data_IF_542934496906
#
_entry.id   IF_542934496906
#
_cell.length_a   1.000
_cell.length_b   1.000
_cell.length_c   1.000
_cell.angle_alpha   90.00
_cell.angle_beta   90.00
_cell.angle_gamma   90.00
#
_symmetry.space_group_name_H-M   'P 1'
#
loop_
_entity.id
_entity.type
_entity.pdbx_description
1 polymer ?
#
# COMPACT_ATOMS: atom_id res chain seq x y z
N UNK A 1 -60.67 -32.65 -5.31
CA UNK A 1 -60.00 -31.02 -4.69
C UNK A 1 -58.61 -30.99 -4.51
N UNK A 2 -57.89 -30.06 -4.33
CA UNK A 2 -56.89 -29.55 -5.30
C UNK A 2 -55.36 -29.31 -4.71
N UNK A 3 -54.64 -28.48 -5.64
CA UNK A 3 -54.02 -27.45 -6.29
C UNK A 3 -52.55 -27.50 -7.08
N UNK A 4 -52.28 -26.74 -7.98
CA UNK A 4 -51.31 -25.66 -8.17
C UNK A 4 -50.05 -26.25 -8.10
N UNK A 5 -49.61 -25.60 -9.59
CA UNK A 5 -47.44 -25.47 -9.99
C UNK A 5 -47.13 -24.75 -9.39
N UNK A 6 -45.82 -25.32 -9.74
CA UNK A 6 -44.45 -24.30 -9.06
C UNK A 6 -43.18 -24.63 -9.76
N UNK A 7 -43.27 -23.47 -10.33
CA UNK A 7 -41.92 -23.45 -11.33
C UNK A 7 -40.40 -23.42 -9.98
N UNK A 8 -39.45 -23.61 -10.48
CA UNK A 8 -38.22 -23.45 -9.47
C UNK A 8 -36.76 -23.56 -10.07
N UNK A 9 -36.42 -22.56 -10.82
CA UNK A 9 -35.13 -22.32 -10.91
C UNK A 9 -33.83 -23.41 -10.67
N UNK A 10 -33.44 -23.83 -11.48
CA UNK A 10 -31.72 -24.27 -11.17
C UNK A 10 -30.89 -23.22 -11.17
N UNK A 11 -30.98 -21.47 -10.43
CA UNK A 11 -29.77 -20.96 -11.27
C UNK A 11 -28.82 -21.85 -10.14
N UNK A 12 -27.76 -22.21 -10.74
CA UNK A 12 -26.34 -22.46 -10.74
C UNK A 12 -25.89 -21.80 -10.09
N UNK A 13 -25.85 -21.90 -8.16
CA UNK A 13 -24.89 -20.72 -7.63
C UNK A 13 -23.79 -20.75 -7.87
N UNK A 14 -23.25 -20.04 -8.33
CA UNK A 14 -21.71 -19.75 -8.72
C UNK A 14 -21.34 -19.14 -7.10
N UNK A 15 -21.00 -20.50 -6.40
CA UNK A 15 -20.59 -20.28 -5.03
C UNK A 15 -19.41 -19.14 -4.93
N UNK A 16 -19.61 -18.11 -3.97
CA UNK A 16 -18.77 -17.04 -3.45
C UNK A 16 -17.37 -17.22 -3.58
N UNK A 17 -17.13 -16.51 -4.55
CA UNK A 17 -15.49 -15.77 -4.31
C UNK A 17 -16.04 -14.71 -3.65
N UNK A 18 -16.06 -14.56 -2.38
CA UNK A 18 -16.29 -12.90 -2.02
C UNK A 18 -14.43 -12.95 -1.69
N UNK A 19 -13.62 -12.33 -2.75
CA UNK A 19 -12.60 -11.58 -3.08
C UNK A 19 -12.76 -10.26 -2.16
N UNK A 20 -12.17 -10.89 -0.69
CA UNK A 20 -11.77 -10.13 0.41
C UNK A 20 -11.31 -8.58 -0.38
N UNK A 21 -12.25 -7.66 -1.21
CA UNK A 21 -11.88 -7.04 -1.58
C UNK A 21 -10.80 -5.77 -1.20
N UNK A 22 -9.75 -6.19 -0.73
CA UNK A 22 -8.39 -5.22 0.24
C UNK A 22 -8.32 -4.11 -1.01
N UNK A 23 -8.68 -2.77 -0.18
CA UNK A 23 -9.05 -1.98 -1.48
C UNK A 23 -7.59 -1.18 -1.29
N UNK A 24 -6.66 -1.40 -0.61
CA UNK A 24 -5.61 -0.56 -0.09
C UNK A 24 -4.19 -1.90 -1.76
N UNK A 25 -4.83 -2.93 -1.91
CA UNK A 25 -3.66 -3.46 -2.93
C UNK A 25 -4.18 -4.52 -4.13
N UNK A 26 -3.62 -3.63 -5.31
CA UNK A 26 -3.80 -4.04 -6.16
C UNK A 26 -2.75 -5.35 -7.03
N UNK A 27 -2.81 -5.84 -7.70
CA UNK A 27 -1.97 -6.59 -8.26
C UNK A 27 -1.81 -6.68 -10.01
N UNK A 28 -0.45 -6.20 -10.26
CA UNK A 28 -0.29 -5.30 -11.75
C UNK A 28 0.57 -6.58 -12.34
N UNK A 29 1.12 -6.29 -13.31
CA UNK A 29 2.00 -7.25 -14.74
C UNK A 29 1.11 -8.01 -15.23
N UNK A 30 1.51 -8.55 -16.42
CA UNK A 30 1.17 -10.00 -17.03
C UNK A 30 0.61 -11.04 -16.29
N UNK A 31 1.68 -11.08 -15.18
CA UNK A 31 1.29 -12.53 -14.18
C UNK A 31 0.57 -12.19 -13.34
N UNK A 32 0.35 -10.89 -12.85
CA UNK A 32 -0.72 -10.00 -11.73
C UNK A 32 0.57 -10.41 -10.27
N UNK A 33 1.74 -10.59 -10.50
CA UNK A 33 2.78 -10.99 -8.98
C UNK A 33 2.80 -9.27 -8.86
N UNK A 34 3.11 -8.61 -9.08
CA UNK A 34 3.43 -7.03 -8.82
C UNK A 34 2.49 -5.90 -7.93
N UNK A 35 2.75 -6.28 -6.41
CA UNK A 35 1.53 -5.32 -5.41
C UNK A 35 2.22 -4.10 -5.97
N UNK A 36 0.95 -3.50 -5.63
CA UNK A 36 0.38 -1.81 -5.83
C UNK A 36 -0.17 -1.54 -4.57
N UNK A 37 0.77 -0.98 -3.76
CA UNK A 37 -0.19 -0.28 -2.76
C UNK A 37 -1.17 0.69 -3.17
N UNK A 38 -2.02 1.02 -2.99
CA UNK A 38 -3.35 2.00 -3.47
C UNK A 38 -3.77 3.01 -1.76
N UNK A 39 -3.30 4.12 -1.88
CA UNK A 39 -3.52 5.42 -0.84
C UNK A 39 -4.60 6.14 -1.22
N UNK A 40 -5.57 5.99 -0.31
CA UNK A 40 -6.60 6.79 -0.38
C UNK A 40 -7.12 7.68 0.70
N UNK A 41 -6.78 9.02 -0.39
CA UNK A 41 -7.42 10.33 1.13
C UNK A 41 -8.29 10.20 1.87
N UNK A 42 -9.38 9.57 1.75
CA UNK A 42 -10.27 8.91 2.64
C UNK A 42 -10.01 8.01 3.90
N UNK A 43 -8.72 7.72 3.92
CA UNK A 43 -8.45 7.13 5.39
C UNK A 43 -7.98 8.67 6.17
N UNK A 44 -7.60 9.55 5.42
CA UNK A 44 -6.80 10.53 6.53
C UNK A 44 -8.78 11.03 7.12
N UNK A 45 -9.97 10.88 6.88
CA UNK A 45 -10.80 11.59 6.87
C UNK A 45 -11.55 10.60 7.84
N UNK A 46 -11.95 9.68 7.04
CA UNK A 46 -12.69 8.22 7.56
C UNK A 46 -11.93 7.35 8.51
N UNK A 47 -12.30 6.93 9.69
CA UNK A 47 -11.77 6.07 10.61
C UNK A 47 -11.98 4.58 9.90
N UNK A 48 -12.32 4.27 9.03
CA UNK A 48 -13.08 3.03 8.04
C UNK A 48 -11.54 1.86 8.58
N UNK A 49 -12.22 0.56 9.14
CA UNK A 49 -10.59 -0.25 9.72
C UNK A 49 -10.45 -0.92 8.37
N UNK A 50 -10.74 -0.69 7.02
CA UNK A 50 -10.74 -1.56 5.72
C UNK A 50 -9.67 -1.07 5.34
N UNK A 51 -9.12 0.42 5.63
CA UNK A 51 -8.20 0.69 4.88
C UNK A 51 -6.76 0.31 5.97
N UNK A 52 -6.99 0.39 7.34
CA UNK A 52 -5.71 -0.29 7.94
C UNK A 52 -5.40 -1.53 7.85
N UNK A 53 -6.37 -2.31 7.73
CA UNK A 53 -6.26 -3.90 7.92
C UNK A 53 -4.90 -4.41 6.89
N UNK A 54 -4.45 -3.78 5.82
CA UNK A 54 -3.02 -4.05 4.98
C UNK A 54 -2.05 -4.14 5.67
N UNK A 55 -1.85 -2.89 6.03
CA UNK A 55 -0.94 -2.23 6.46
C UNK A 55 -0.59 -3.43 8.17
N UNK A 56 -1.57 -3.18 8.93
CA UNK A 56 -1.62 -4.34 9.71
C UNK A 56 -1.25 -5.88 9.42
N UNK A 57 -1.69 -6.79 8.55
CA UNK A 57 -1.54 -7.81 8.34
C UNK A 57 -0.50 -8.25 8.04
N UNK A 58 0.09 -7.27 6.77
CA UNK A 58 1.40 -7.53 6.33
C UNK A 58 2.71 -6.96 7.05
N UNK A 59 2.45 -6.05 8.41
CA UNK A 59 3.34 -5.92 9.01
C UNK A 59 4.24 -4.90 8.99
N UNK A 60 3.73 -3.73 7.67
CA UNK A 60 4.27 -2.58 7.01
C UNK A 60 4.77 -1.49 7.33
N UNK A 61 6.17 -1.03 7.79
CA UNK A 61 6.64 0.02 8.82
C UNK A 61 7.26 1.31 7.24
N UNK A 62 6.93 2.16 8.29
CA UNK A 62 7.62 3.20 7.45
C UNK A 62 8.39 4.14 8.18
N UNK A 63 9.60 4.76 7.65
CA UNK A 63 9.86 6.10 8.12
C UNK A 63 10.27 7.29 7.54
N UNK A 64 10.14 8.68 8.06
CA UNK A 64 10.44 9.79 8.04
C UNK A 64 11.89 10.47 8.00
N UNK A 65 12.43 10.62 7.20
CA UNK A 65 13.81 11.11 6.92
C UNK A 65 14.32 12.66 6.44
N UNK A 66 14.62 13.74 7.39
CA UNK A 66 14.98 14.94 6.96
C UNK A 66 13.68 15.56 6.36
N UNK A 67 12.54 15.53 7.05
CA UNK A 67 11.16 16.43 6.68
C UNK A 67 10.11 16.09 7.83
N UNK A 68 9.37 16.85 7.90
CA UNK A 68 7.93 16.61 8.56
C UNK A 68 6.99 16.46 8.32
N UNK A 69 6.92 15.29 6.91
CA UNK A 69 5.59 15.39 5.83
C UNK A 69 4.60 15.00 6.61
N UNK A 70 3.82 15.94 7.32
CA UNK A 70 2.70 15.07 8.09
C UNK A 70 1.39 14.54 7.53
N UNK A 71 1.01 15.07 6.17
CA UNK A 71 0.18 14.47 5.38
C UNK A 71 0.55 13.03 5.20
N UNK A 72 2.17 12.65 4.80
CA UNK A 72 2.54 11.54 4.13
C UNK A 72 2.40 10.48 5.34
N UNK A 73 2.78 11.00 6.52
CA UNK A 73 2.91 10.43 7.89
C UNK A 73 1.52 9.91 8.17
N UNK A 74 0.32 10.91 8.20
CA UNK A 74 -1.28 10.38 8.28
C UNK A 74 -2.22 9.30 7.46
N UNK A 75 -1.82 9.27 6.15
CA UNK A 75 -1.73 8.84 5.17
C UNK A 75 -1.27 7.16 5.42
N UNK A 76 -0.01 7.19 5.79
CA UNK A 76 0.68 5.88 5.83
C UNK A 76 0.30 5.42 7.62
N UNK A 77 0.28 6.14 8.24
CA UNK A 77 -0.62 5.53 9.92
C UNK A 77 -1.96 5.03 9.32
N UNK A 78 -2.65 5.48 9.08
CA UNK A 78 -4.06 5.62 8.33
C UNK A 78 -3.86 4.21 7.99
N UNK A 79 -3.08 3.61 6.91
CA UNK A 79 -3.11 2.51 5.91
C UNK A 79 -2.62 1.44 6.70
N UNK A 80 -2.45 1.68 8.53
CA UNK A 80 -1.74 0.47 8.92
C UNK A 80 -0.28 0.45 8.93
N UNK A 81 0.46 1.29 8.56
CA UNK A 81 2.03 0.98 8.60
C UNK A 81 2.53 2.00 9.75
N UNK A 82 3.29 1.20 10.53
CA UNK A 82 3.66 1.38 11.82
C UNK A 82 5.39 2.30 11.42
N UNK A 83 5.11 3.87 12.14
CA UNK A 83 6.08 4.72 11.80
C UNK A 83 7.24 3.69 12.84
N UNK A 84 8.42 3.70 12.42
CA UNK A 84 9.75 3.47 13.01
C UNK A 84 11.12 4.26 13.22
N UNK A 85 12.37 4.58 14.17
CA UNK A 85 12.85 5.32 14.56
C UNK A 85 14.16 5.20 13.03
N UNK A 86 14.44 7.05 12.69
CA UNK A 86 14.74 6.81 11.16
C UNK A 86 16.19 5.87 10.62
N UNK A 87 16.81 5.54 12.37
CA UNK A 87 18.26 4.47 12.05
C UNK A 87 17.95 3.08 11.39
N UNK A 88 16.57 2.96 11.98
CA UNK A 88 16.04 1.15 11.83
C UNK A 88 15.84 1.03 10.28
N UNK A 89 16.79 -0.09 10.16
CA UNK A 89 16.73 -1.09 8.56
C UNK A 89 15.11 -2.01 8.49
N UNK A 90 14.17 -1.99 9.73
CA UNK A 90 13.41 -2.64 9.29
C UNK A 90 12.11 -1.52 8.78
N UNK A 91 11.54 -1.27 7.44
CA UNK A 91 10.87 -0.58 7.13
C UNK A 91 10.54 -0.87 5.85
N UNK A 92 9.47 -0.61 5.53
CA UNK A 92 9.16 -0.87 3.49
C UNK A 92 9.67 0.37 3.24
N UNK A 93 9.03 1.54 3.35
CA UNK A 93 8.65 2.70 2.93
C UNK A 93 9.99 3.29 3.22
N UNK A 94 10.90 4.21 2.61
CA UNK A 94 11.49 5.67 3.20
C UNK A 94 11.41 6.66 2.82
N UNK A 95 10.55 8.02 3.77
CA UNK A 95 10.04 9.04 2.95
C UNK A 95 11.32 10.00 3.57
N UNK A 96 11.64 11.05 2.16
CA UNK A 96 12.55 11.82 2.56
C UNK A 96 12.49 12.79 1.96
N UNK A 97 12.96 14.42 2.65
CA UNK A 97 12.97 15.20 2.26
C UNK A 97 13.86 16.01 0.87
N UNK A 98 14.95 14.95 0.97
CA UNK A 98 16.18 15.67 -0.03
C UNK A 98 16.61 14.05 -0.39
N UNK A 99 17.55 13.95 -1.63
CA UNK A 99 17.68 12.79 -2.35
C UNK A 99 18.99 12.02 -1.31
N UNK A 100 18.87 10.92 -1.05
CA UNK A 100 19.59 10.16 -0.61
C UNK A 100 21.40 10.04 -1.37
N UNK A 101 22.24 10.10 -0.34
CA UNK A 101 23.34 9.64 -0.92
C UNK A 101 23.42 8.04 -2.12
N UNK A 102 24.46 7.91 -3.17
CA UNK A 102 24.69 6.85 -3.85
C UNK A 102 24.39 5.69 -2.87
N UNK A 103 25.83 5.65 -2.33
CA UNK A 103 25.75 4.47 -1.17
C UNK A 103 24.75 3.88 -0.46
N UNK A 104 23.53 4.44 -0.21
CA UNK A 104 22.50 4.11 1.27
C UNK A 104 21.62 3.62 0.01
N UNK A 105 21.15 4.42 -1.16
CA UNK A 105 20.25 3.40 -1.89
C UNK A 105 20.82 2.19 -2.58
N UNK A 106 22.26 1.79 -2.57
CA UNK A 106 23.09 0.74 -2.29
C UNK A 106 22.53 -0.50 -1.34
N UNK A 107 22.31 0.23 -0.67
CA UNK A 107 22.51 -0.75 0.44
C UNK A 107 20.82 -0.95 0.69
N UNK A 108 20.04 -0.80 0.15
CA UNK A 108 18.37 -0.81 0.16
C UNK A 108 18.51 -2.32 -0.12
N UNK A 109 17.27 -2.74 0.60
CA UNK A 109 16.58 -4.47 0.09
C UNK A 109 15.84 -4.32 -0.85
N UNK A 110 15.65 -5.23 -1.62
CA UNK A 110 14.57 -5.05 -2.62
C UNK A 110 13.01 -4.88 -2.54
N UNK A 111 12.95 -5.63 -1.33
CA UNK A 111 11.35 -4.73 -0.53
C UNK A 111 11.54 -3.50 0.12
N UNK A 112 12.76 -2.77 -0.13
CA UNK A 112 12.59 -1.34 0.25
C UNK A 112 12.30 -0.46 -0.38
N UNK A 113 11.37 0.52 -0.31
CA UNK A 113 11.34 1.44 -1.28
C UNK A 113 12.06 2.88 -0.49
N UNK A 114 12.13 3.75 -1.61
CA UNK A 114 12.56 5.32 -1.63
C UNK A 114 11.53 6.40 -2.20
N UNK A 115 11.58 7.02 -1.56
CA UNK A 115 10.91 8.54 -2.99
C UNK A 115 11.26 9.03 -3.78
N UNK A 116 12.39 8.91 -3.84
CA UNK A 116 13.36 9.71 -4.43
C UNK A 116 14.48 9.03 -5.57
N UNK A 117 14.45 9.18 -6.84
CA UNK A 117 15.88 8.00 -7.80
C UNK A 117 16.71 9.06 -6.98
N UNK A 118 18.12 8.06 -7.58
CA UNK A 118 19.22 8.13 -7.37
C UNK A 118 19.15 9.42 -8.12
N UNK A 119 20.17 10.53 -8.26
CA UNK A 119 21.18 11.58 -8.73
C UNK A 119 22.34 11.13 -8.94
N UNK A 120 22.27 11.20 -10.08
CA UNK A 120 23.88 11.36 -10.70
C UNK A 120 24.33 12.74 -10.39
N UNK A 121 25.51 12.90 -9.71
CA UNK A 121 26.25 14.26 -10.05
C UNK A 121 26.46 14.69 -11.38
N UNK A 122 25.68 15.51 -11.91
CA UNK A 122 25.47 15.90 -13.05
C UNK A 122 24.79 16.90 -13.90
N UNK A 123 23.18 17.21 -13.65
CA UNK A 123 22.40 17.64 -14.11
C UNK A 123 21.24 17.49 -13.52
N UNK A 124 20.87 18.71 -13.15
CA UNK A 124 19.24 19.00 -12.17
C UNK A 124 18.47 19.71 -13.56
N UNK A 125 17.84 18.04 -13.93
CA UNK A 125 16.56 18.94 -14.65
C UNK A 125 15.48 18.16 -13.57
N UNK A 126 14.40 19.42 -13.15
CA UNK A 126 13.58 19.44 -13.20
C UNK A 126 12.46 19.47 -14.42
N UNK A 127 12.10 18.14 -14.43
CA UNK A 127 11.04 18.48 -15.45
C UNK A 127 9.87 18.77 -14.76
#
# INVERSE_FOLDING_TARGET
MPAVIRDKDDAETSSEEEQDHQPCISWSGVSRTIPVLIFFPEAVVSKEENFCSVGERCNMAFKIVRTESRLVRGILSNHGFREVHPNSNDFNLMWTGSHLKPYILRSLHDFQKVNHFPRYDGVCECV
#
